data_IF_005717350286
#
_entry.id   IF_005717350286
#
_cell.length_a   1.000
_cell.length_b   1.000
_cell.length_c   1.000
_cell.angle_alpha   90.00
_cell.angle_beta   90.00
_cell.angle_gamma   90.00
#
_symmetry.space_group_name_H-M   'P 1'
#
loop_
_entity.id
_entity.type
_entity.pdbx_description
1 polymer ?
#
# COMPACT_ATOMS: atom_id res chain seq x y z
N UNK A 1 -0.59 -44.66 9.65
CA UNK A 1 -0.04 -44.10 8.42
C UNK A 1 -0.84 -42.82 8.81
N UNK A 2 -0.46 -42.25 8.50
CA UNK A 2 -1.01 -40.55 9.38
C UNK A 2 -2.35 -40.30 7.84
N UNK A 3 -3.69 -40.34 9.08
CA UNK A 3 -4.75 -39.43 8.70
C UNK A 3 -4.41 -37.90 9.25
N UNK A 4 -4.19 -37.03 8.33
CA UNK A 4 -4.23 -35.56 7.98
C UNK A 4 -5.43 -34.78 8.51
N UNK A 5 -6.15 -35.05 10.14
CA UNK A 5 -6.58 -34.15 10.30
C UNK A 5 -6.38 -33.16 9.99
N UNK A 6 -6.93 -32.45 8.96
CA UNK A 6 -6.99 -30.78 9.00
C UNK A 6 -8.60 -30.22 9.18
N UNK A 7 -8.71 -29.85 10.49
CA UNK A 7 -9.72 -29.11 11.05
C UNK A 7 -10.26 -27.97 9.75
N UNK A 8 -11.61 -28.63 9.78
CA UNK A 8 -12.09 -27.33 8.61
C UNK A 8 -11.87 -25.84 9.29
N UNK A 9 -11.92 -25.56 10.24
CA UNK A 9 -12.15 -24.31 11.19
C UNK A 9 -10.81 -23.49 10.48
N UNK A 10 -9.39 -24.39 10.87
CA UNK A 10 -8.21 -23.94 10.47
C UNK A 10 -7.75 -23.12 9.27
N UNK A 11 -8.52 -24.23 7.96
CA UNK A 11 -8.23 -23.68 6.80
C UNK A 11 -9.41 -22.63 6.70
N UNK A 12 -10.15 -22.59 7.12
CA UNK A 12 -11.43 -21.43 6.95
C UNK A 12 -10.88 -19.85 7.40
N UNK A 13 -9.73 -20.31 8.49
CA UNK A 13 -9.72 -19.02 9.36
C UNK A 13 -8.78 -18.65 8.33
N UNK A 14 -7.22 -19.47 7.76
CA UNK A 14 -6.53 -19.28 7.18
C UNK A 14 -6.76 -18.57 6.07
N UNK A 15 -8.11 -19.10 5.16
CA UNK A 15 -8.34 -18.21 3.82
C UNK A 15 -9.25 -16.54 4.63
N UNK A 16 -9.97 -17.01 5.53
CA UNK A 16 -10.46 -15.13 5.88
C UNK A 16 -9.30 -14.58 6.82
N UNK A 17 -8.11 -14.99 6.93
CA UNK A 17 -6.62 -14.07 7.38
C UNK A 17 -6.34 -13.56 5.80
N UNK A 18 -6.17 -14.40 5.23
CA UNK A 18 -5.21 -14.16 3.43
C UNK A 18 -6.55 -13.40 2.81
N UNK A 19 -7.55 -13.13 3.10
CA UNK A 19 -8.72 -12.11 2.01
C UNK A 19 -8.80 -10.16 3.26
N UNK A 20 -8.15 -10.70 4.47
CA UNK A 20 -8.51 -9.40 5.25
C UNK A 20 -7.65 -8.39 4.86
N UNK A 21 -6.65 -8.34 3.86
CA UNK A 21 -5.87 -7.36 3.32
C UNK A 21 -6.26 -6.80 2.34
N UNK A 22 -7.43 -7.04 1.35
CA UNK A 22 -7.95 -6.38 0.34
C UNK A 22 -7.09 -6.20 -0.77
N UNK A 23 -7.67 -5.43 -1.99
CA UNK A 23 -7.26 -5.34 -3.08
C UNK A 23 -6.45 -4.09 -3.14
N UNK A 24 -4.80 -3.84 -3.45
CA UNK A 24 -4.58 -1.87 -3.39
C UNK A 24 -3.80 -2.08 -4.68
N UNK A 25 -3.58 -0.95 -4.85
CA UNK A 25 -2.59 -0.21 -6.23
C UNK A 25 -1.13 -0.49 -5.82
N UNK A 26 -0.04 -0.93 -6.61
CA UNK A 26 1.29 -1.36 -6.85
C UNK A 26 1.10 -0.15 -7.04
N UNK A 27 2.36 0.93 -6.64
CA UNK A 27 2.82 2.16 -7.85
C UNK A 27 3.84 2.16 -8.26
N UNK A 28 4.06 1.86 -9.73
CA UNK A 28 4.79 1.98 -10.64
C UNK A 28 5.28 3.67 -10.88
N UNK A 29 4.54 4.05 -11.82
CA UNK A 29 4.58 5.30 -12.51
C UNK A 29 4.07 6.44 -11.64
N UNK A 30 2.77 5.94 -10.70
CA UNK A 30 2.12 6.48 -10.22
C UNK A 30 0.96 7.14 -10.67
N UNK A 31 1.17 7.66 -11.74
CA UNK A 31 0.11 8.19 -12.97
C UNK A 31 -1.88 7.84 -12.74
N UNK A 32 -1.68 6.66 -12.37
CA UNK A 32 -3.18 6.07 -12.31
C UNK A 32 -3.74 6.32 -11.36
N UNK A 33 -3.26 6.22 -10.07
CA UNK A 33 -3.62 6.16 -8.87
C UNK A 33 -3.57 7.59 -8.19
N UNK A 34 -5.12 7.43 -8.06
CA UNK A 34 -5.58 9.01 -7.23
C UNK A 34 -5.18 8.69 -5.73
N UNK A 35 -4.62 9.63 -5.12
CA UNK A 35 -3.59 9.15 -3.70
C UNK A 35 -4.91 9.64 -2.51
N UNK A 36 -6.28 10.01 -3.14
CA UNK A 36 -6.82 10.42 -2.25
C UNK A 36 -8.05 9.16 -2.47
N UNK A 37 -8.28 8.85 -3.07
CA UNK A 37 -9.12 8.06 -3.40
C UNK A 37 -9.43 6.18 -4.10
N UNK A 38 -7.61 5.84 -4.07
CA UNK A 38 -7.58 4.79 -4.36
C UNK A 38 -6.84 3.78 -2.90
N UNK A 39 -6.96 2.85 -2.93
CA UNK A 39 -6.05 2.20 -2.03
C UNK A 39 -4.51 1.67 -2.57
N UNK A 40 -3.87 2.35 -1.98
CA UNK A 40 -2.37 1.98 -2.63
C UNK A 40 -0.91 2.26 -1.26
N UNK A 41 -1.70 2.32 -0.25
CA UNK A 41 -0.73 2.29 0.98
C UNK A 41 -0.90 0.91 2.14
N UNK A 42 -0.24 0.27 1.78
CA UNK A 42 0.25 -1.26 2.46
C UNK A 42 0.27 -0.94 4.32
N UNK A 43 -0.08 -1.59 5.04
CA UNK A 43 -0.79 -1.33 6.54
C UNK A 43 -0.96 -0.28 7.27
N UNK A 44 -1.93 0.53 6.80
CA UNK A 44 -2.56 1.30 7.10
C UNK A 44 -4.04 1.53 7.12
N UNK A 45 -4.72 2.41 7.69
CA UNK A 45 -6.32 1.72 7.66
C UNK A 45 -6.66 2.10 6.36
N UNK A 46 -7.57 0.90 5.41
CA UNK A 46 -8.07 0.83 4.38
C UNK A 46 -7.56 0.74 3.20
N UNK A 47 -6.05 0.95 3.63
CA UNK A 47 -4.99 1.11 2.51
C UNK A 47 -4.57 2.88 2.08
N UNK A 48 -5.45 3.17 2.20
CA UNK A 48 -5.29 5.31 1.88
C UNK A 48 -5.13 5.95 3.34
N UNK A 49 -4.35 7.06 2.39
CA UNK A 49 -3.98 8.10 3.53
C UNK A 49 -5.05 8.70 4.25
N UNK A 50 -4.98 8.90 5.54
CA UNK A 50 -5.88 10.05 6.22
C UNK A 50 -6.16 11.50 5.25
N UNK A 51 -7.09 11.82 5.19
CA UNK A 51 -7.01 13.30 4.91
C UNK A 51 -7.04 14.03 5.83
N UNK A 52 -6.30 15.12 6.05
CA UNK A 52 -5.90 16.19 7.13
C UNK A 52 -6.11 17.52 6.36
N UNK A 53 -6.49 18.49 7.03
CA UNK A 53 -6.42 19.90 6.83
C UNK A 53 -4.79 20.22 6.02
N UNK A 54 -4.07 19.57 5.96
CA UNK A 54 -2.40 20.06 5.52
C UNK A 54 -2.28 19.51 4.36
N UNK A 55 -3.35 18.62 3.92
CA UNK A 55 -3.07 17.90 2.43
C UNK A 55 -3.82 18.91 1.36
N UNK A 56 -2.55 19.43 0.42
CA UNK A 56 -2.38 19.95 -0.57
C UNK A 56 -3.40 19.61 -1.50
N UNK A 57 -4.24 20.92 -2.17
CA UNK A 57 -5.62 20.22 -2.61
C UNK A 57 -4.50 20.20 -4.47
N UNK A 58 -3.52 20.21 -4.24
CA UNK A 58 -2.14 20.22 -5.59
C UNK A 58 -1.79 18.75 -5.98
N UNK A 59 -1.83 17.62 -4.88
CA UNK A 59 -1.36 16.81 -5.21
C UNK A 59 -2.56 16.02 -5.44
N UNK A 60 -3.01 15.29 -5.90
CA UNK A 60 -3.86 14.22 -7.20
C UNK A 60 -3.28 12.92 -7.44
N UNK A 61 -1.95 12.71 -8.24
CA UNK A 61 -1.63 11.17 -8.06
C UNK A 61 -0.56 11.14 -7.27
N UNK A 62 -0.52 9.89 -7.14
CA UNK A 62 1.51 9.40 -6.68
C UNK A 62 2.20 9.38 -7.18
N UNK A 63 2.07 9.92 -8.28
CA UNK A 63 3.42 10.70 -9.06
C UNK A 63 3.68 11.84 -8.72
N UNK A 64 3.52 12.67 -8.16
CA UNK A 64 3.32 13.94 -7.60
C UNK A 64 3.97 14.18 -6.68
N UNK A 65 3.55 12.63 -5.70
CA UNK A 65 4.55 12.39 -4.52
C UNK A 65 5.87 12.13 -4.64
N UNK A 66 6.78 11.50 -6.23
CA UNK A 66 7.84 11.60 -5.98
C UNK A 66 9.28 12.09 -6.28
N UNK A 67 10.45 12.07 -6.30
CA UNK A 67 11.48 12.66 -6.40
C UNK A 67 11.43 12.99 -8.18
N UNK A 68 12.46 14.08 -8.17
CA UNK A 68 13.05 14.29 -9.70
C UNK A 68 13.39 13.02 -10.40
N UNK A 69 14.05 11.41 -9.91
CA UNK A 69 14.06 10.84 -10.62
C UNK A 69 12.81 9.77 -10.96
N UNK A 70 11.87 10.19 -10.11
CA UNK A 70 10.58 9.49 -10.09
C UNK A 70 10.39 7.77 -9.60
N UNK A 71 12.05 7.70 -8.78
CA UNK A 71 12.35 6.11 -8.78
C UNK A 71 12.41 6.21 -6.89
N UNK A 72 12.04 7.42 -6.51
CA UNK A 72 12.09 7.47 -5.03
C UNK A 72 11.20 8.57 -4.70
N UNK A 73 10.12 8.54 -3.69
CA UNK A 73 9.53 9.42 -2.69
C UNK A 73 10.07 10.70 -2.54
N UNK A 74 9.45 11.59 -2.71
CA UNK A 74 9.95 12.83 -2.22
C UNK A 74 9.34 13.16 -0.64
N UNK A 75 10.51 13.14 0.44
CA UNK A 75 10.50 13.15 1.90
C UNK A 75 9.91 14.43 2.43
N UNK A 76 9.95 15.67 1.50
CA UNK A 76 9.84 16.94 2.19
C UNK A 76 8.15 16.81 1.78
N UNK A 77 7.73 16.52 0.82
CA UNK A 77 6.57 16.66 -0.18
C UNK A 77 5.68 16.45 0.95
N UNK A 78 5.97 14.58 1.29
CA UNK A 78 5.56 13.75 2.27
C UNK A 78 5.55 14.10 3.76
N UNK A 79 6.42 14.64 4.48
CA UNK A 79 6.53 15.38 5.74
C UNK A 79 5.46 16.42 5.77
N UNK A 80 4.70 17.31 4.52
CA UNK A 80 4.09 18.35 4.96
C UNK A 80 2.50 18.24 4.68
N UNK A 81 2.27 17.00 4.04
CA UNK A 81 0.91 16.56 3.21
C UNK A 81 0.60 15.28 4.47
N UNK A 82 1.39 14.41 4.87
CA UNK A 82 0.91 13.39 5.29
C UNK A 82 1.35 13.18 7.23
N UNK A 83 0.21 12.28 7.66
CA UNK A 83 0.77 11.77 8.93
C UNK A 83 1.98 10.98 9.15
N UNK A 84 2.61 10.90 10.61
CA UNK A 84 4.01 10.03 10.60
C UNK A 84 3.81 8.79 10.16
N UNK A 85 2.44 8.75 10.58
CA UNK A 85 2.11 6.97 10.64
C UNK A 85 1.71 6.65 9.19
N UNK A 86 1.36 7.57 7.89
CA UNK A 86 0.63 7.07 6.55
C UNK A 86 2.26 7.79 5.78
N UNK A 87 3.54 8.47 6.08
CA UNK A 87 4.32 8.95 5.54
C UNK A 87 5.23 7.31 5.91
N UNK A 88 5.38 7.23 7.14
CA UNK A 88 6.35 6.29 7.22
C UNK A 88 5.69 4.70 6.29
N UNK A 89 4.72 4.42 6.54
CA UNK A 89 4.38 3.57 5.41
C UNK A 89 4.56 3.68 3.60
N UNK A 90 4.18 4.91 3.67
CA UNK A 90 5.00 4.86 2.32
C UNK A 90 5.85 5.01 2.11
N UNK A 91 6.94 5.42 2.69
CA UNK A 91 8.12 5.27 2.53
C UNK A 91 8.79 3.80 2.61
N UNK A 92 7.85 2.72 2.96
CA UNK A 92 8.51 1.48 2.32
C UNK A 92 7.75 0.81 1.54
N UNK A 93 7.24 1.63 0.37
CA UNK A 93 7.03 1.84 -0.39
C UNK A 93 8.17 1.55 -1.68
N UNK A 94 8.72 0.22 -2.34
CA UNK A 94 9.73 0.45 -3.17
C UNK A 94 9.67 -0.21 -4.68
N UNK A 95 10.38 0.27 -5.42
CA UNK A 95 10.58 -0.66 -6.65
C UNK A 95 9.79 0.07 -8.07
N UNK A 96 9.69 1.54 -7.54
CA UNK A 96 8.80 2.48 -8.58
C UNK A 96 9.78 2.44 -10.48
N UNK A 97 9.06 1.96 -10.97
CA UNK A 97 9.94 2.15 -12.32
C UNK A 97 8.88 2.88 -13.39
N UNK A 98 8.97 3.96 -13.45
CA UNK A 98 8.76 5.02 -14.39
C UNK A 98 8.02 4.49 -15.89
N UNK A 99 9.15 3.41 -16.61
CA UNK A 99 8.80 2.87 -17.49
C UNK A 99 7.23 1.73 -17.26
N UNK A 100 6.83 1.41 -15.90
CA UNK A 100 5.59 0.42 -15.79
C UNK A 100 4.52 1.28 -15.17
N UNK A 101 3.21 0.89 -15.83
CA UNK A 101 2.20 0.87 -15.59
C UNK A 101 2.03 0.22 -13.80
N UNK A 102 0.79 1.02 -13.50
CA UNK A 102 0.59 0.69 -11.88
C UNK A 102 -0.21 -0.34 -11.71
N UNK A 103 -0.55 -0.98 -11.09
CA UNK A 103 -1.27 -2.41 -11.26
C UNK A 103 -2.08 -2.72 -9.78
N UNK A 104 -3.62 -3.57 -10.06
CA UNK A 104 -4.15 -3.69 -9.02
C UNK A 104 -3.47 -5.47 -8.27
N UNK A 105 -2.90 -5.44 -7.03
CA UNK A 105 -2.85 -6.35 -6.76
C UNK A 105 -3.26 -6.87 -4.99
N UNK A 106 -3.05 -7.83 -4.87
CA UNK A 106 -4.27 -8.38 -3.24
C UNK A 106 -3.10 -8.41 -2.43
N UNK A 107 -3.04 -7.62 -1.19
CA UNK A 107 -2.75 -7.55 -0.20
C UNK A 107 -3.29 -8.51 0.81
N UNK A 108 -2.41 -9.40 0.95
CA UNK A 108 -3.25 -10.47 1.98
C UNK A 108 -3.01 -10.23 3.19
N UNK A 109 -2.38 -9.35 3.76
CA UNK A 109 -2.28 -8.82 5.04
C UNK A 109 -1.92 -9.53 5.68
N UNK A 110 -0.86 -10.69 6.04
CA UNK A 110 -0.33 -11.35 6.66
C UNK A 110 1.37 -11.11 6.04
N UNK A 111 1.83 -10.21 7.40
CA UNK A 111 2.90 -10.13 7.77
C UNK A 111 4.01 -11.58 7.71
N UNK A 112 4.07 -12.18 7.01
CA UNK A 112 5.04 -13.21 6.96
C UNK A 112 6.02 -12.84 7.96
N UNK A 113 5.92 -13.49 9.07
CA UNK A 113 6.96 -13.72 10.05
C UNK A 113 8.37 -14.01 9.40
N UNK A 114 9.22 -14.04 8.33
CA UNK A 114 10.49 -14.78 8.41
C UNK A 114 10.88 -14.79 9.97
N UNK A 115 11.19 -16.31 10.19
CA UNK A 115 12.01 -17.00 11.30
C UNK A 115 13.40 -17.00 10.52
#
# INVERSE_FOLDING_TARGET
>A
MLKLLTNPNSLTNKVLKEFQGGARYKINYGISVQIWDNPWIPGVPKLMPEKTHFSSPLLQKANDLLDSTRRSWNTETLKNNFTDMDMQAILKIRGMEPKKHDRLEWDSGIKLISL
#
